data_IF_997305858217
#
_entry.id   IF_997305858217
#
_cell.length_a   1.000
_cell.length_b   1.000
_cell.length_c   1.000
_cell.angle_alpha   90.00
_cell.angle_beta   90.00
_cell.angle_gamma   90.00
#
_symmetry.space_group_name_H-M   'P 1'
#
loop_
_entity.id
_entity.type
_entity.pdbx_description
1 polymer ?
#
# COMPACT_ATOMS: atom_id res chain seq x y z
N UNK A 1 5.62 -30.14 -52.81
CA UNK A 1 6.32 -29.88 -51.70
C UNK A 1 5.90 -28.47 -51.07
N UNK A 2 5.27 -28.78 -50.00
CA UNK A 2 4.91 -27.05 -49.46
C UNK A 2 3.67 -26.92 -49.33
N UNK A 3 2.64 -27.41 -48.33
CA UNK A 3 1.37 -27.01 -47.66
C UNK A 3 1.57 -25.76 -47.08
N UNK A 4 0.47 -24.63 -47.70
CA UNK A 4 0.97 -23.18 -46.88
C UNK A 4 -0.38 -23.34 -45.76
N UNK A 5 0.02 -23.42 -44.31
CA UNK A 5 -0.77 -23.26 -43.40
C UNK A 5 -1.29 -21.82 -43.33
N UNK A 6 -2.21 -21.26 -43.51
CA UNK A 6 -2.81 -19.95 -43.34
C UNK A 6 -3.66 -20.27 -41.72
N UNK A 7 -2.57 -19.81 -40.74
CA UNK A 7 -3.14 -19.78 -39.61
C UNK A 7 -3.76 -18.30 -39.21
N UNK A 8 -5.07 -18.11 -39.40
CA UNK A 8 -6.23 -17.26 -39.33
C UNK A 8 -6.07 -16.94 -37.68
N UNK A 9 -5.37 -16.12 -37.00
CA UNK A 9 -5.49 -15.56 -35.55
C UNK A 9 -6.43 -14.58 -35.36
N UNK A 10 -8.00 -15.75 -34.83
CA UNK A 10 -8.88 -14.97 -34.37
C UNK A 10 -8.35 -14.15 -33.47
N UNK A 11 -8.26 -12.71 -33.26
CA UNK A 11 -8.05 -12.09 -32.21
C UNK A 11 -9.70 -11.71 -31.61
N UNK A 12 -10.20 -12.94 -30.62
CA UNK A 12 -10.97 -12.36 -29.95
C UNK A 12 -10.68 -10.90 -29.04
N UNK A 13 -10.53 -10.06 -29.25
CA UNK A 13 -10.83 -8.54 -29.07
C UNK A 13 -11.62 -8.45 -27.60
N UNK A 14 -11.86 -9.05 -26.40
CA UNK A 14 -12.36 -9.17 -25.26
C UNK A 14 -12.64 -7.62 -24.74
N UNK A 15 -13.46 -6.95 -25.10
CA UNK A 15 -14.18 -5.60 -24.38
C UNK A 15 -13.50 -6.06 -23.40
N UNK A 16 -12.50 -4.85 -22.68
CA UNK A 16 -11.41 -4.17 -21.60
C UNK A 16 -12.87 -3.17 -21.63
N UNK A 17 -13.95 -3.48 -20.57
CA UNK A 17 -14.94 -2.50 -19.83
C UNK A 17 -13.71 -2.43 -18.67
N UNK A 18 -13.30 -1.21 -18.78
CA UNK A 18 -12.30 -0.34 -17.84
C UNK A 18 -13.96 -0.29 -17.03
N UNK A 19 -14.32 -0.97 -16.21
CA UNK A 19 -15.39 -0.74 -15.53
C UNK A 19 -14.80 0.78 -14.22
N UNK A 20 -15.58 1.65 -14.47
CA UNK A 20 -15.17 2.83 -14.26
C UNK A 20 -15.00 2.85 -12.35
N UNK A 21 -13.55 2.83 -11.88
CA UNK A 21 -13.35 2.96 -10.29
C UNK A 21 -14.32 3.45 -9.80
N UNK A 22 -15.46 2.33 -9.42
CA UNK A 22 -16.49 3.29 -7.88
C UNK A 22 -15.30 4.00 -7.05
N UNK A 23 -16.07 5.55 -6.66
CA UNK A 23 -15.45 5.48 -5.15
C UNK A 23 -16.49 5.97 -4.25
N UNK A 24 -16.05 5.66 -3.38
CA UNK A 24 -16.96 5.58 -2.12
C UNK A 24 -17.10 7.69 -1.67
N UNK A 25 -16.43 8.38 -1.51
CA UNK A 25 -16.59 9.57 -1.35
C UNK A 25 -15.56 10.19 -2.46
N UNK A 26 -16.02 11.73 -2.59
CA UNK A 26 -15.23 12.55 -3.94
C UNK A 26 -14.87 13.72 -2.93
N UNK A 27 -14.44 14.37 -3.23
CA UNK A 27 -13.29 15.15 -2.44
C UNK A 27 -13.37 16.81 -4.08
N UNK A 28 -13.50 17.98 -3.44
CA UNK A 28 -13.31 18.74 -4.77
C UNK A 28 -13.62 20.09 -3.78
N UNK A 29 -12.55 20.77 -3.78
CA UNK A 29 -12.01 21.76 -3.18
C UNK A 29 -12.61 23.07 -3.57
N UNK A 30 -13.16 23.23 -4.92
CA UNK A 30 -13.82 24.57 -5.61
C UNK A 30 -15.62 24.03 -5.27
N UNK A 31 -15.99 23.07 -5.36
CA UNK A 31 -17.52 22.92 -5.24
C UNK A 31 -17.75 23.64 -3.79
N UNK A 32 -19.31 24.51 -4.21
CA UNK A 32 -19.93 25.32 -3.15
C UNK A 32 -20.88 25.15 -2.38
N UNK A 33 -21.64 23.43 -2.93
CA UNK A 33 -23.24 23.37 -2.60
C UNK A 33 -22.73 22.73 -1.20
N UNK A 34 -24.05 21.57 -0.59
CA UNK A 34 -24.06 20.66 0.40
C UNK A 34 -22.98 19.82 0.16
N UNK A 35 -22.43 19.81 1.39
CA UNK A 35 -21.11 18.30 1.21
C UNK A 35 -22.12 17.09 1.79
N UNK A 36 -22.08 15.94 1.01
CA UNK A 36 -22.46 14.59 1.51
C UNK A 36 -21.64 13.92 0.78
N UNK A 37 -20.42 13.92 -0.05
CA UNK A 37 -19.20 13.41 -0.80
C UNK A 37 -19.69 12.37 -1.44
N UNK A 38 -20.88 12.60 -2.13
CA UNK A 38 -21.39 11.82 -3.98
C UNK A 38 -20.26 12.58 -4.87
N UNK A 39 -19.88 12.02 -5.53
CA UNK A 39 -20.00 12.50 -7.11
C UNK A 39 -20.50 14.32 -7.24
N UNK A 40 -21.64 14.06 -7.42
CA UNK A 40 -22.23 15.60 -7.62
C UNK A 40 -22.23 16.50 -6.44
N UNK A 41 -22.21 16.09 -5.17
CA UNK A 41 -22.04 16.71 -3.88
C UNK A 41 -20.77 16.37 -3.14
N UNK A 42 -19.89 16.49 -3.13
CA UNK A 42 -18.39 15.94 -3.19
C UNK A 42 -18.00 16.83 -1.37
N UNK A 43 -17.23 16.37 -1.03
CA UNK A 43 -16.29 16.95 0.13
C UNK A 43 -15.93 17.80 -0.02
N UNK A 44 -15.50 19.02 0.57
CA UNK A 44 -14.21 20.14 0.12
C UNK A 44 -13.22 19.90 0.18
N UNK A 45 -13.19 18.86 1.94
CA UNK A 45 -12.04 18.73 2.42
C UNK A 45 -11.46 17.19 2.31
N UNK A 46 -10.07 16.75 2.47
CA UNK A 46 -10.00 15.57 2.49
C UNK A 46 -10.15 15.00 3.93
N UNK A 47 -9.88 16.02 5.19
CA UNK A 47 -10.31 15.71 5.99
C UNK A 47 -11.86 15.29 6.63
N UNK A 48 -12.57 15.46 6.03
CA UNK A 48 -14.16 15.87 5.74
C UNK A 48 -14.61 14.49 5.44
N UNK A 49 -14.10 13.89 4.22
CA UNK A 49 -13.75 12.70 3.38
C UNK A 49 -13.52 11.55 4.33
N UNK A 50 -12.05 11.30 4.78
CA UNK A 50 -11.60 10.58 6.10
C UNK A 50 -12.49 10.72 6.99
N UNK A 51 -12.92 12.00 7.77
CA UNK A 51 -13.95 11.61 9.07
C UNK A 51 -15.53 10.88 8.32
N UNK A 52 -16.03 11.28 7.59
CA UNK A 52 -17.28 9.69 7.04
C UNK A 52 -16.55 9.20 7.06
N UNK A 53 -15.89 8.30 5.90
CA UNK A 53 -15.11 7.37 5.68
C UNK A 53 -15.03 6.41 7.37
N UNK A 54 -14.83 7.27 8.69
CA UNK A 54 -14.49 6.13 9.88
C UNK A 54 -15.83 6.03 10.21
N UNK A 55 -16.57 6.91 10.53
CA UNK A 55 -18.13 6.69 10.94
C UNK A 55 -18.58 5.65 9.94
N UNK A 56 -18.34 5.86 8.85
CA UNK A 56 -19.09 4.73 7.40
C UNK A 56 -18.68 3.02 7.92
N UNK A 57 -18.01 2.52 8.90
CA UNK A 57 -17.13 1.89 8.96
C UNK A 57 -17.65 0.22 8.55
N UNK A 58 -18.89 0.31 8.24
CA UNK A 58 -19.49 -0.65 6.71
C UNK A 58 -19.05 -0.70 5.72
N UNK A 59 -17.66 -0.02 5.39
CA UNK A 59 -17.07 -0.71 4.14
C UNK A 59 -16.93 0.69 3.13
N UNK A 60 -17.22 2.22 3.86
CA UNK A 60 -16.84 3.05 2.38
C UNK A 60 -15.69 3.88 2.97
N UNK A 61 -14.08 3.55 1.97
CA UNK A 61 -13.05 3.50 2.58
C UNK A 61 -12.45 4.30 1.27
N UNK A 62 -12.97 4.22 -0.09
CA UNK A 62 -12.00 4.40 -1.37
C UNK A 62 -12.26 5.86 -1.48
N UNK A 63 -11.47 6.79 -1.09
CA UNK A 63 -11.78 8.41 -1.42
C UNK A 63 -10.55 9.03 -2.99
N UNK A 64 -11.72 9.85 -3.73
CA UNK A 64 -11.20 10.11 -5.02
C UNK A 64 -11.09 11.81 -4.29
N UNK A 65 -10.24 12.61 -4.95
CA UNK A 65 -9.50 13.59 -5.11
C UNK A 65 -9.33 14.21 -6.09
N UNK A 66 -10.21 15.45 -6.45
CA UNK A 66 -10.42 16.18 -7.53
C UNK A 66 -8.83 16.66 -7.56
N UNK A 67 -7.91 17.51 -9.24
CA UNK A 67 -7.46 18.13 -9.18
C UNK A 67 -7.50 19.24 -8.16
N UNK A 68 -6.26 19.97 -7.62
CA UNK A 68 -6.18 20.82 -6.77
C UNK A 68 -5.28 21.41 -5.63
N UNK A 69 -5.15 21.87 -5.09
CA UNK A 69 -4.25 22.10 -4.24
C UNK A 69 -4.64 22.57 -2.68
N UNK A 70 -5.12 21.39 -1.35
CA UNK A 70 -5.27 21.23 -0.59
C UNK A 70 -4.44 21.11 0.53
N UNK A 71 -4.53 22.75 1.68
CA UNK A 71 -3.77 22.96 2.35
C UNK A 71 -4.55 22.16 3.72
N UNK A 72 -3.49 20.92 4.42
CA UNK A 72 -4.34 20.22 5.21
C UNK A 72 -3.73 19.61 5.86
N UNK A 73 -3.32 19.29 7.03
CA UNK A 73 -2.69 18.20 7.95
C UNK A 73 -3.40 16.80 8.35
N UNK A 74 -3.61 15.55 8.01
CA UNK A 74 -4.96 14.85 8.53
C UNK A 74 -4.01 13.30 8.46
N UNK A 75 -4.37 12.84 9.91
CA UNK A 75 -4.32 11.28 10.07
C UNK A 75 -5.49 10.76 9.09
N UNK A 76 -5.07 10.04 8.10
CA UNK A 76 -5.55 8.61 7.64
C UNK A 76 -5.67 7.83 7.87
N UNK A 77 -6.97 7.65 8.92
CA UNK A 77 -7.34 6.09 9.72
C UNK A 77 -7.13 4.88 8.93
N UNK A 78 -6.95 3.56 9.39
CA UNK A 78 -6.73 2.12 8.73
C UNK A 78 -7.93 2.03 7.82
N UNK A 79 -7.54 1.41 6.69
CA UNK A 79 -7.90 1.00 5.86
C UNK A 79 -8.44 2.07 4.77
N UNK A 80 -8.37 3.28 5.42
CA UNK A 80 -9.08 4.64 4.28
C UNK A 80 -7.79 4.57 2.90
N UNK A 81 -8.04 4.49 1.72
CA UNK A 81 -7.63 4.42 0.44
C UNK A 81 -7.65 5.40 -0.55
N UNK A 82 -7.17 6.55 -0.39
CA UNK A 82 -6.95 8.09 -1.44
C UNK A 82 -6.50 7.79 -2.88
N UNK A 83 -7.27 8.00 -3.67
CA UNK A 83 -7.07 8.30 -5.37
C UNK A 83 -7.04 9.78 -5.82
N UNK A 84 -6.05 10.13 -6.15
CA UNK A 84 -6.00 11.40 -6.87
C UNK A 84 -6.17 11.42 -8.15
N UNK A 85 -6.53 12.42 -8.49
CA UNK A 85 -6.86 12.29 -10.16
C UNK A 85 -6.02 12.30 -11.31
N UNK A 86 -4.99 13.06 -10.46
CA UNK A 86 -3.39 13.26 -11.30
C UNK A 86 -2.01 13.51 -10.09
N UNK A 87 -1.65 12.68 -10.34
CA UNK A 87 -0.05 13.17 -9.07
C UNK A 87 0.61 14.56 -9.60
N UNK A 88 0.25 15.03 -10.74
CA UNK A 88 0.97 16.31 -11.50
C UNK A 88 -0.05 17.58 -10.18
N UNK A 89 -1.34 17.42 -10.02
CA UNK A 89 -2.68 18.05 -10.13
C UNK A 89 -2.69 18.49 -8.91
N UNK A 90 -3.38 17.22 -7.95
CA UNK A 90 -3.95 16.34 -7.12
C UNK A 90 -3.29 16.85 -5.74
N UNK A 91 -2.62 17.94 -5.29
CA UNK A 91 -1.60 18.56 -4.39
C UNK A 91 -1.88 18.15 -2.70
N UNK A 92 -1.15 17.47 -1.90
CA UNK A 92 -1.52 17.43 -0.39
C UNK A 92 -0.57 18.85 -0.28
N UNK A 93 -0.75 19.87 0.58
CA UNK A 93 -0.05 20.66 0.71
C UNK A 93 0.13 20.80 2.52
N UNK A 94 1.03 20.14 2.61
CA UNK A 94 1.42 20.02 4.25
C UNK A 94 1.66 21.08 5.17
N UNK A 95 1.13 21.62 5.64
CA UNK A 95 1.32 23.20 6.61
C UNK A 95 2.77 22.77 7.25
N UNK A 96 4.00 24.08 7.53
CA UNK A 96 5.49 23.29 8.45
C UNK A 96 6.06 22.17 8.42
N UNK A 97 5.33 22.52 10.08
CA UNK A 97 5.43 21.25 11.22
C UNK A 97 4.73 20.35 11.14
N UNK A 98 3.91 20.04 10.06
CA UNK A 98 3.17 19.06 10.49
C UNK A 98 3.02 17.65 9.45
N UNK A 99 2.74 16.60 9.15
CA UNK A 99 2.88 15.92 8.47
C UNK A 99 1.44 15.44 7.81
N UNK A 100 1.41 14.39 6.98
CA UNK A 100 -0.07 13.51 6.54
C UNK A 100 0.51 12.29 7.32
N UNK A 101 -0.07 11.42 8.04
CA UNK A 101 0.04 10.12 8.73
C UNK A 101 -1.03 9.35 8.43
N UNK A 102 -0.69 7.98 7.53
CA UNK A 102 -0.88 7.07 7.86
C UNK A 102 -0.89 6.10 8.98
N UNK A 103 -2.09 5.47 9.56
CA UNK A 103 -2.84 4.74 10.63
C UNK A 103 -3.13 3.38 10.52
N UNK A 104 -2.46 3.05 9.27
CA UNK A 104 -2.63 1.23 9.25
C UNK A 104 -2.42 1.10 7.58
N UNK A 105 -3.85 0.05 7.56
CA UNK A 105 -3.75 -0.65 6.22
C UNK A 105 -4.16 0.64 4.73
N UNK A 106 -3.19 1.60 4.60
CA UNK A 106 -3.99 2.43 3.99
C UNK A 106 -3.14 2.62 2.25
N UNK A 107 -3.93 3.06 1.36
CA UNK A 107 -3.44 3.19 0.06
C UNK A 107 -3.00 4.92 0.08
N UNK A 108 -2.04 5.09 -0.61
CA UNK A 108 -1.85 6.48 -1.60
C UNK A 108 -1.78 6.41 -2.93
N UNK A 109 -2.52 6.62 -3.93
CA UNK A 109 -2.51 6.68 -5.81
C UNK A 109 -2.10 8.02 -5.97
N UNK A 110 -1.41 8.01 -7.20
CA UNK A 110 -1.86 9.37 -8.45
C UNK A 110 -2.14 10.40 -7.32
N UNK A 111 -1.04 10.99 -6.13
CA UNK A 111 -1.42 12.49 -5.99
C UNK A 111 -0.11 12.69 -5.92
N UNK A 112 0.45 14.14 -5.21
CA UNK A 112 1.44 15.02 -4.94
C UNK A 112 1.64 15.03 -3.09
N UNK A 113 1.72 14.85 -2.09
CA UNK A 113 2.32 15.31 -1.01
C UNK A 113 3.79 16.32 -0.95
N UNK A 114 2.97 17.86 -0.85
CA UNK A 114 4.56 18.47 -0.21
C UNK A 114 4.09 19.21 0.25
N UNK A 115 5.23 19.58 1.05
CA UNK A 115 5.61 20.37 2.36
C UNK A 115 5.94 20.06 3.79
N UNK A 116 5.51 20.32 4.74
CA UNK A 116 5.98 19.60 6.33
C UNK A 116 7.10 19.87 6.78
N UNK A 117 7.37 19.31 8.19
CA UNK A 117 8.44 18.50 8.67
C UNK A 117 8.58 17.64 8.15
N UNK A 118 7.92 16.53 8.01
CA UNK A 118 7.91 15.57 7.27
C UNK A 118 6.41 15.15 6.49
N UNK A 119 6.61 15.01 5.28
CA UNK A 119 5.87 15.05 4.27
C UNK A 119 4.80 13.80 4.78
N UNK A 120 5.20 12.86 4.65
CA UNK A 120 4.58 11.55 5.11
C UNK A 120 4.91 10.37 5.98
N UNK A 121 4.37 10.52 6.99
CA UNK A 121 4.60 9.50 8.32
C UNK A 121 3.71 8.06 8.31
N UNK A 122 4.03 6.99 8.19
CA UNK A 122 3.70 5.80 7.59
C UNK A 122 3.48 4.83 9.19
N UNK A 123 2.36 4.76 9.71
CA UNK A 123 2.35 3.49 11.26
C UNK A 123 1.31 2.77 10.82
N UNK A 124 2.18 1.59 10.22
CA UNK A 124 1.05 0.00 9.46
C UNK A 124 1.17 0.23 8.12
N UNK A 125 0.23 -1.13 7.73
CA UNK A 125 0.75 -1.46 6.37
C UNK A 125 0.63 -0.02 5.47
N UNK A 126 1.22 -0.02 4.51
CA UNK A 126 1.02 0.88 3.21
C UNK A 126 1.43 0.46 1.88
N UNK A 127 0.95 1.34 0.96
CA UNK A 127 1.16 1.05 -1.04
C UNK A 127 1.05 2.89 -0.64
N UNK A 128 1.90 2.91 -1.75
CA UNK A 128 2.32 4.52 -2.02
C UNK A 128 2.37 3.89 -3.69
N UNK A 129 1.82 4.58 -4.36
CA UNK A 129 1.94 4.00 -5.87
C UNK A 129 1.93 5.07 -6.75
N UNK A 130 2.63 5.80 -7.49
CA UNK A 130 2.44 6.87 -8.55
C UNK A 130 2.18 8.34 -8.03
N UNK A 131 3.07 8.40 -6.65
CA UNK A 131 2.78 9.74 -5.82
C UNK A 131 4.28 10.59 -6.19
N UNK A 132 4.20 11.85 -5.71
CA UNK A 132 5.04 12.84 -5.43
C UNK A 132 5.57 13.22 -4.26
N UNK A 133 6.53 13.06 -3.29
CA UNK A 133 6.56 13.49 -2.28
C UNK A 133 8.16 14.44 -2.40
N UNK A 134 7.56 15.41 -2.11
CA UNK A 134 8.13 16.49 -1.92
C UNK A 134 8.28 18.17 -1.07
N UNK A 135 9.50 18.64 -0.81
CA UNK A 135 9.57 19.82 -0.76
C UNK A 135 9.80 19.90 0.97
N UNK A 136 9.53 18.62 1.89
CA UNK A 136 9.48 18.61 2.83
C UNK A 136 10.63 18.79 3.96
N UNK A 137 10.33 19.70 4.99
CA UNK A 137 11.67 20.45 5.77
C UNK A 137 13.00 19.18 6.05
N UNK A 138 12.23 18.22 6.73
CA UNK A 138 13.27 17.21 7.37
C UNK A 138 13.48 15.68 6.36
N UNK A 139 12.43 15.38 6.23
CA UNK A 139 12.02 14.04 5.75
C UNK A 139 10.98 13.79 4.28
N UNK A 140 11.02 13.41 3.50
CA UNK A 140 10.11 12.71 2.55
C UNK A 140 8.72 12.08 2.85
N UNK A 141 9.32 11.05 3.10
CA UNK A 141 8.85 9.76 4.41
C UNK A 141 9.63 9.30 5.09
N UNK A 142 8.67 9.05 6.28
CA UNK A 142 9.22 8.69 7.86
C UNK A 142 8.28 7.19 7.77
N UNK A 143 9.13 6.04 7.54
CA UNK A 143 8.02 4.43 8.56
C UNK A 143 8.80 4.73 9.71
N UNK A 144 7.38 4.56 10.49
CA UNK A 144 8.25 4.38 12.22
C UNK A 144 8.32 2.94 12.61
N UNK A 145 9.17 2.99 13.52
CA UNK A 145 9.33 1.39 14.25
C UNK A 145 8.37 0.72 14.32
N UNK A 146 8.44 -0.60 14.09
CA UNK A 146 6.77 -1.76 14.11
C UNK A 146 7.60 -2.71 13.16
N UNK A 147 6.10 -3.61 12.43
CA UNK A 147 5.70 -4.37 11.87
C UNK A 147 5.61 -4.37 10.58
N UNK A 148 5.56 -3.07 9.97
CA UNK A 148 4.42 -2.90 9.06
C UNK A 148 4.69 -3.32 7.91
N UNK A 149 4.00 -3.71 7.04
CA UNK A 149 4.22 -4.21 5.49
C UNK A 149 4.24 -2.69 4.72
N UNK A 150 5.33 -2.46 3.93
CA UNK A 150 5.50 -1.06 3.33
C UNK A 150 6.17 -1.09 1.68
N UNK A 151 5.01 -0.42 0.63
CA UNK A 151 5.45 -0.83 -0.66
C UNK A 151 5.42 0.43 -1.15
N UNK A 152 6.44 0.95 -1.33
CA UNK A 152 6.57 2.77 -2.74
C UNK A 152 6.97 2.18 -3.78
N UNK A 153 6.48 2.63 -4.92
CA UNK A 153 6.03 1.91 -6.22
C UNK A 153 6.12 3.10 -7.19
N UNK A 154 6.56 2.94 -8.10
CA UNK A 154 6.45 4.52 -9.41
C UNK A 154 6.58 5.96 -8.84
N UNK A 155 7.13 6.30 -7.61
CA UNK A 155 7.02 7.10 -7.01
C UNK A 155 8.31 7.92 -6.80
N UNK A 156 7.97 9.72 -7.08
CA UNK A 156 9.30 10.84 -7.06
C UNK A 156 8.77 11.12 -5.90
N UNK A 157 10.49 10.92 -4.95
CA UNK A 157 10.84 11.21 -3.92
C UNK A 157 11.95 12.29 -4.24
N UNK A 158 11.71 13.94 -3.71
CA UNK A 158 12.76 14.71 -3.98
C UNK A 158 12.76 15.98 -3.83
N UNK A 159 13.71 16.66 -3.39
CA UNK A 159 13.87 17.90 -2.63
C UNK A 159 13.21 18.17 -1.49
N UNK A 160 13.80 17.28 -0.69
CA UNK A 160 13.69 17.06 0.74
C UNK A 160 14.59 17.89 1.70
N UNK A 161 14.48 18.25 2.51
CA UNK A 161 15.69 19.08 3.10
C UNK A 161 16.32 17.99 4.46
N UNK A 162 16.05 16.77 3.92
CA UNK A 162 16.87 15.85 4.58
C UNK A 162 16.60 14.32 3.83
N UNK A 163 16.69 13.51 4.74
CA UNK A 163 16.28 11.89 3.85
C UNK A 163 14.99 12.17 2.87
N UNK A 164 14.96 11.08 1.69
CA UNK A 164 14.38 10.73 0.95
C UNK A 164 13.10 10.21 1.53
N UNK A 165 13.39 8.99 2.15
CA UNK A 165 12.61 7.28 2.66
C UNK A 165 13.68 7.54 4.10
N UNK A 166 13.07 7.74 5.60
CA UNK A 166 13.95 6.93 6.87
C UNK A 166 12.44 5.96 7.13
N UNK A 167 13.51 4.86 7.28
CA UNK A 167 12.89 3.30 7.92
C UNK A 167 13.17 3.42 8.92
N UNK A 168 12.51 3.61 9.94
CA UNK A 168 12.87 2.82 11.37
C UNK A 168 12.79 1.61 11.50
N UNK A 169 13.07 0.81 12.54
CA UNK A 169 13.91 -0.45 12.66
C UNK A 169 12.31 -1.88 12.62
N UNK A 170 12.43 -2.85 12.26
CA UNK A 170 11.82 -3.85 12.37
C UNK A 170 10.37 -3.90 10.88
N UNK A 171 10.37 -2.86 10.67
CA UNK A 171 9.67 -3.34 8.99
C UNK A 171 9.58 -4.28 7.37
N UNK A 172 8.97 -4.09 7.21
CA UNK A 172 9.35 -5.17 5.96
C UNK A 172 9.24 -4.50 4.65
N UNK A 173 9.92 -4.17 3.91
CA UNK A 173 9.84 -2.82 2.82
C UNK A 173 9.68 -3.57 1.17
N UNK A 174 8.94 -3.02 0.20
CA UNK A 174 9.25 -2.93 -0.90
C UNK A 174 9.77 -2.07 -1.55
N UNK A 175 10.88 -1.37 -1.87
CA UNK A 175 11.17 -0.02 -3.12
C UNK A 175 11.19 -0.61 -4.17
N UNK A 176 10.30 -0.17 -4.93
CA UNK A 176 10.48 -0.32 -6.48
C UNK A 176 10.08 0.53 -7.60
N UNK A 177 10.98 0.99 -8.68
CA UNK A 177 10.83 1.66 -9.46
C UNK A 177 10.43 2.82 -9.20
N UNK A 178 10.91 3.83 -8.39
CA UNK A 178 10.96 5.12 -7.76
C UNK A 178 12.11 5.33 -8.18
N UNK A 179 12.13 7.11 -8.19
CA UNK A 179 12.86 8.41 -8.28
C UNK A 179 13.33 8.52 -7.21
N UNK A 180 14.26 8.69 -6.65
CA UNK A 180 14.80 9.62 -5.31
C UNK A 180 15.94 10.47 -5.25
N UNK A 181 15.82 11.79 -5.57
CA UNK A 181 17.13 12.56 -6.10
C UNK A 181 16.78 13.96 -5.03
N UNK A 182 17.40 14.61 -5.34
CA UNK A 182 17.75 16.00 -4.77
C UNK A 182 17.89 16.47 -3.51
N UNK A 183 17.45 15.08 -2.42
CA UNK A 183 17.57 15.13 -0.61
C UNK A 183 18.39 15.73 -0.33
N UNK A 184 18.27 16.75 1.19
CA UNK A 184 19.61 16.58 1.60
C UNK A 184 20.17 15.85 2.57
N UNK A 185 20.04 14.50 2.46
CA UNK A 185 20.68 13.79 3.58
C UNK A 185 20.78 12.16 2.11
N UNK A 186 19.91 11.26 3.08
CA UNK A 186 20.28 10.09 2.27
C UNK A 186 19.25 9.83 1.15
N UNK A 187 19.44 9.27 0.07
CA UNK A 187 18.00 9.11 -0.46
C UNK A 187 17.12 8.08 0.57
N UNK A 188 17.30 6.61 0.35
CA UNK A 188 17.23 5.90 1.36
C UNK A 188 17.78 5.66 2.67
N UNK A 189 17.58 6.02 4.28
CA UNK A 189 18.43 5.62 5.43
C UNK A 189 17.33 4.80 5.77
N UNK A 190 17.87 3.33 6.19
CA UNK A 190 17.17 1.85 6.92
C UNK A 190 18.18 1.41 7.74
N UNK A 191 17.22 1.85 8.62
CA UNK A 191 17.75 1.20 10.25
C UNK A 191 17.47 -0.76 10.50
N UNK A 192 18.04 -0.78 11.76
CA UNK A 192 18.17 -2.45 11.85
C UNK A 192 16.83 -3.03 11.64
N UNK A 193 17.01 -4.76 11.50
CA UNK A 193 16.03 -5.37 11.16
C UNK A 193 15.06 -5.04 10.39
N UNK A 194 15.33 -4.96 9.07
CA UNK A 194 14.75 -4.49 7.95
C UNK A 194 14.48 -6.15 7.62
N UNK A 195 13.46 -6.12 7.17
CA UNK A 195 13.45 -7.30 5.74
C UNK A 195 12.72 -6.82 4.47
N UNK A 196 13.31 -6.89 3.03
CA UNK A 196 12.64 -6.47 2.04
C UNK A 196 13.39 -6.06 0.65
N UNK A 197 12.98 -5.64 -0.13
CA UNK A 197 13.69 -5.54 -2.02
C UNK A 197 13.65 -4.13 -2.17
N UNK A 198 14.81 -4.35 -2.38
CA UNK A 198 15.02 -2.23 -3.15
C UNK A 198 15.30 -2.54 -4.17
N UNK A 199 14.63 -2.44 -5.57
CA UNK A 199 14.84 -2.96 -6.57
C UNK A 199 14.03 -2.19 -8.12
N UNK A 200 15.28 -1.22 -8.87
CA UNK A 200 15.17 -0.68 -10.06
C UNK A 200 14.37 0.74 -10.21
N UNK A 201 15.81 1.03 -8.73
CA UNK A 201 15.25 2.42 -8.13
C UNK A 201 16.18 3.36 -9.22
N UNK A 202 16.25 4.73 -9.23
CA UNK A 202 17.08 5.51 -9.95
C UNK A 202 17.40 6.66 -8.21
N UNK A 203 18.07 6.20 -7.96
CA UNK A 203 18.83 7.32 -6.35
C UNK A 203 19.98 7.87 -7.00
N UNK A 204 19.64 9.46 -6.81
CA UNK A 204 20.71 10.59 -7.47
C UNK A 204 20.68 11.74 -6.66
N UNK A 205 21.70 12.54 -6.78
CA UNK A 205 22.15 14.23 -6.20
C UNK A 205 21.74 13.98 -5.41
N UNK A 206 21.46 13.09 -4.25
CA UNK A 206 21.59 13.24 -2.48
C UNK A 206 22.85 13.51 -2.10
N UNK A 207 22.33 14.74 -1.04
CA UNK A 207 23.93 15.44 -0.36
C UNK A 207 24.67 14.40 0.66
N UNK A 208 24.13 12.88 0.85
CA UNK A 208 24.40 11.88 1.55
C UNK A 208 24.87 10.82 0.40
N UNK A 209 24.94 9.56 1.27
CA UNK A 209 24.37 8.40 0.26
C UNK A 209 23.54 8.26 -0.73
N UNK A 210 23.29 7.74 -1.28
CA UNK A 210 22.24 6.90 -1.93
C UNK A 210 21.10 5.75 -1.56
N UNK A 211 22.11 4.87 -1.00
CA UNK A 211 21.47 3.93 0.05
C UNK A 211 22.12 3.87 1.11
N UNK A 212 21.45 3.87 2.49
CA UNK A 212 22.54 3.98 3.87
C UNK A 212 21.39 2.48 4.55
N UNK A 213 22.35 1.63 4.81
CA UNK A 213 21.71 0.70 5.49
C UNK A 213 22.38 0.35 6.88
N UNK A 214 22.13 0.59 7.92
CA UNK A 214 22.41 0.14 9.46
C UNK A 214 21.63 -1.63 9.65
N UNK A 215 22.94 -2.23 9.42
CA UNK A 215 23.16 -3.67 8.47
C UNK A 215 22.09 -4.61 9.97
N UNK A 216 22.32 -4.38 10.85
CA UNK A 216 22.01 -5.27 12.21
C UNK A 216 20.88 -5.99 11.89
N UNK A 217 21.21 -7.36 11.74
CA UNK A 217 19.94 -8.34 11.87
C UNK A 217 18.91 -8.31 10.82
N UNK A 218 19.76 -7.54 9.69
CA UNK A 218 18.13 -6.96 8.58
C UNK A 218 18.82 -8.35 6.86
N UNK A 219 17.59 -8.41 6.20
CA UNK A 219 17.37 -9.34 4.95
C UNK A 219 16.96 -8.33 3.96
N UNK A 220 17.96 -8.12 3.27
CA UNK A 220 17.99 -7.41 1.98
C UNK A 220 18.36 -7.92 0.71
N UNK A 221 17.16 -7.77 -0.17
CA UNK A 221 17.91 -7.76 -1.94
C UNK A 221 17.74 -6.33 -2.47
N UNK A 222 19.12 -5.93 -2.25
CA UNK A 222 19.51 -4.79 -3.03
C UNK A 222 19.69 -5.22 -4.65
N UNK A 223 18.89 -4.72 -5.66
CA UNK A 223 19.21 -4.64 -6.75
C UNK A 223 18.70 -4.43 -8.12
N UNK A 224 19.51 -4.35 -9.12
CA UNK A 224 19.34 -3.75 -10.00
C UNK A 224 18.98 -1.72 -10.23
N UNK A 225 19.55 -1.73 -8.72
CA UNK A 225 19.34 0.48 -8.74
C UNK A 225 20.79 0.98 -9.49
N UNK A 226 20.04 2.01 -9.91
CA UNK A 226 21.30 3.14 -10.65
C UNK A 226 21.49 4.41 -9.38
N UNK A 227 22.57 4.06 -8.73
CA UNK A 227 22.83 4.78 -7.79
C UNK A 227 24.31 6.04 -8.08
N UNK A 228 23.71 6.85 -8.57
CA UNK A 228 25.06 8.04 -9.24
C UNK A 228 24.42 9.62 -8.81
N UNK A 229 26.06 10.33 -8.46
CA UNK A 229 25.97 11.60 -8.36
C UNK A 229 25.75 12.00 -6.62
N UNK A 230 25.63 10.72 -6.11
CA UNK A 230 25.20 11.19 -4.27
C UNK A 230 26.82 11.83 -4.42
N UNK A 231 26.58 12.68 -3.18
CA UNK A 231 27.93 13.46 -2.78
C UNK A 231 28.79 12.76 -1.92
N UNK A 232 28.10 11.31 -0.81
CA UNK A 232 29.44 10.19 -0.08
C UNK A 232 29.08 9.44 -1.11
N UNK A 233 28.28 8.47 -1.04
CA UNK A 233 28.36 6.94 -1.15
C UNK A 233 27.24 6.11 -1.98
N UNK A 234 27.44 5.83 -3.24
CA UNK A 234 26.12 4.92 -3.35
C UNK A 234 25.65 3.89 -2.60
N UNK A 235 26.12 2.85 -2.34
CA UNK A 235 25.09 2.04 -0.87
C UNK A 235 26.53 2.19 0.15
N UNK A 236 26.01 2.70 1.39
CA UNK A 236 26.65 2.45 2.39
C UNK A 236 25.78 1.89 3.43
N UNK A 237 27.05 0.97 3.78
CA UNK A 237 26.63 -0.11 5.01
C UNK A 237 26.97 0.47 6.57
N UNK A 238 26.46 0.41 7.68
CA UNK A 238 26.93 1.26 8.60
C UNK A 238 26.34 0.04 9.66
N UNK A 239 27.43 0.10 10.73
CA UNK A 239 27.22 -0.92 12.25
C UNK A 239 27.79 -0.35 13.41
N UNK A 240 27.18 -0.36 14.73
CA UNK A 240 27.05 0.01 16.02
C UNK A 240 27.80 -1.12 16.87
N UNK A 241 28.60 -1.24 17.88
CA UNK A 241 29.17 -2.13 18.49
C UNK A 241 27.93 -3.11 19.53
N UNK A 242 26.95 -1.55 19.43
CA UNK A 242 26.00 -2.45 20.42
C UNK A 242 25.16 -3.24 19.47
N UNK A 243 25.27 -3.40 18.11
CA UNK A 243 24.54 -4.02 17.32
C UNK A 243 25.00 -4.83 16.30
N UNK A 244 25.20 -6.16 17.22
CA UNK A 244 26.68 -7.35 16.79
C UNK A 244 25.84 -7.31 15.79
N UNK A 245 24.09 -7.95 15.87
CA UNK A 245 24.05 -8.53 14.96
C UNK A 245 24.01 -8.61 13.33
N UNK A 246 24.65 -9.90 12.82
CA UNK A 246 25.46 -10.18 11.28
C UNK A 246 23.88 -9.90 10.24
N UNK A 247 23.82 -9.10 8.93
CA UNK A 247 22.38 -9.04 7.89
C UNK A 247 22.63 -9.90 7.25
N UNK A 248 21.91 -10.36 6.23
CA UNK A 248 21.83 -10.91 4.78
C UNK A 248 21.17 -10.51 3.57
N UNK A 249 22.73 -9.31 3.33
CA UNK A 249 22.28 -7.93 2.55
C UNK A 249 22.61 -8.83 1.05
N UNK A 250 21.92 -8.96 -0.24
CA UNK A 250 22.74 -9.20 -1.44
C UNK A 250 22.35 -7.92 -1.96
N UNK A 251 23.73 -7.24 -2.36
CA UNK A 251 23.48 -6.57 -3.41
C UNK A 251 23.91 -7.23 -4.85
N UNK A 252 22.76 -7.21 -5.59
CA UNK A 252 22.49 -7.98 -6.91
C UNK A 252 22.73 -6.55 -8.17
N UNK A 253 23.61 -7.16 -9.32
CA UNK A 253 23.12 -6.03 -10.65
C UNK A 253 23.01 -5.21 -10.36
N UNK A 254 23.34 -4.36 -9.14
CA UNK A 254 23.37 -2.73 -9.00
C UNK A 254 24.31 -1.57 -10.25
N UNK A 255 24.14 -0.31 -10.59
CA UNK A 255 25.23 0.56 -11.30
C UNK A 255 25.18 1.61 -10.01
N UNK A 256 26.47 1.65 -9.62
CA UNK A 256 26.90 2.47 -8.88
C UNK A 256 28.57 3.56 -9.48
N UNK A 257 27.88 4.60 -9.77
CA UNK A 257 28.74 5.23 -10.78
C UNK A 257 28.94 6.81 -10.51
N UNK A 258 29.77 7.38 -10.03
CA UNK A 258 30.16 9.04 -10.72
C UNK A 258 29.40 9.40 -8.94
N UNK A 259 29.45 8.58 -7.96
CA UNK A 259 29.34 8.65 -6.20
C UNK A 259 30.63 9.63 -6.09
N UNK A 260 30.49 10.41 -4.57
CA UNK A 260 31.79 11.76 -4.52
C UNK A 260 32.73 10.70 -3.03
N UNK A 261 32.72 9.60 -2.54
CA UNK A 261 33.38 8.88 -1.63
C UNK A 261 33.00 7.56 -2.88
N UNK A 262 33.11 6.49 -2.06
CA UNK A 262 32.86 5.01 -2.82
C UNK A 262 31.71 4.54 -3.75
N UNK A 263 31.59 3.71 -4.43
CA UNK A 263 30.55 2.68 -4.98
C UNK A 263 29.90 2.28 -3.70
N UNK A 264 30.50 1.48 -2.97
CA UNK A 264 30.32 0.44 -1.85
C UNK A 264 31.04 1.03 -0.52
N UNK A 265 30.56 1.46 0.64
CA UNK A 265 31.13 1.83 1.75
C UNK A 265 30.57 0.83 3.23
N UNK A 266 31.81 0.45 3.53
CA UNK A 266 31.26 -0.36 5.25
C UNK A 266 31.79 0.55 6.41
N UNK A 267 31.49 0.94 7.53
CA UNK A 267 31.98 0.90 8.11
C UNK A 267 31.08 1.68 10.14
N UNK A 268 31.53 2.14 10.51
CA UNK A 268 30.98 2.94 11.60
C UNK A 268 30.62 3.92 11.23
N UNK A 269 29.55 4.92 11.65
CA UNK A 269 29.61 6.33 11.66
C UNK A 269 30.90 6.61 13.17
N UNK A 270 31.27 7.74 12.43
CA UNK A 270 32.71 8.73 12.49
C UNK A 270 33.68 7.75 13.58
N UNK A 271 34.29 6.36 12.55
CA UNK A 271 35.23 5.83 12.38
C UNK A 271 35.49 4.92 13.78
N UNK A 272 34.53 4.37 14.00
CA UNK A 272 34.55 3.43 15.53
C UNK A 272 35.12 1.84 14.99
N UNK A 273 35.51 1.17 16.16
CA UNK A 273 35.60 -0.21 16.03
C UNK A 273 34.73 -1.18 15.85
N UNK A 274 35.06 -2.51 14.56
CA UNK A 274 34.00 -3.52 14.83
C UNK A 274 35.08 -4.17 14.25
N UNK A 275 34.49 -5.57 14.56
CA UNK A 275 34.92 -7.62 14.47
C UNK A 275 35.55 -7.03 12.75
N UNK A 276 36.31 -7.88 12.47
CA UNK A 276 37.18 -7.38 10.90
C UNK A 276 36.53 -8.37 10.24
N UNK A 277 34.98 -9.01 10.42
CA UNK A 277 34.48 -9.54 9.48
C UNK A 277 32.74 -9.72 9.54
N UNK A 278 32.24 -7.88 10.21
CA UNK A 278 30.94 -8.16 10.46
C UNK A 278 31.02 -7.64 8.98
N UNK A 279 30.97 -7.01 8.03
CA UNK A 279 31.11 -6.64 6.90
C UNK A 279 30.71 -7.84 5.58
N UNK A 280 31.94 -8.59 5.62
CA UNK A 280 32.25 -9.83 5.11
C UNK A 280 31.49 -10.76 5.05
N UNK A 281 30.42 -10.88 6.33
CA UNK A 281 29.93 -11.76 6.85
C UNK A 281 28.08 -11.53 6.88
N UNK A 282 28.07 -10.21 6.45
CA UNK A 282 26.60 -9.63 6.27
C UNK A 282 26.73 -9.67 4.99
N UNK A 283 27.06 -8.97 4.31
CA UNK A 283 26.65 -8.52 2.48
C UNK A 283 27.73 -9.60 1.57
N UNK A 284 26.36 -9.70 0.24
CA UNK A 284 26.70 -10.38 -0.95
C UNK A 284 27.27 -9.71 -2.06
N UNK A 285 28.23 -9.54 -3.02
CA UNK A 285 28.10 -9.09 -3.82
C UNK A 285 28.27 -9.75 -4.77
N UNK A 286 27.10 -9.46 -6.20
CA UNK A 286 27.07 -10.77 -7.43
C UNK A 286 26.68 -9.51 -8.14
N UNK A 287 27.52 -9.61 -9.37
CA UNK A 287 27.46 -8.71 -10.53
C UNK A 287 27.30 -7.15 -10.87
N UNK A 288 27.88 -6.46 -9.60
CA UNK A 288 27.25 -5.21 -9.76
C UNK A 288 28.64 -4.60 -10.65
N UNK A 289 28.28 -3.08 -11.04
CA UNK A 289 29.08 -2.30 -11.72
C UNK A 289 28.77 -1.54 -10.74
N UNK A 290 30.65 -1.15 -10.78
CA UNK A 290 30.96 0.18 -9.39
C UNK A 290 32.46 0.84 -10.20
N UNK A 291 32.43 1.64 -11.25
CA UNK A 291 33.28 2.63 -11.46
C UNK A 291 32.78 3.93 -11.28
N UNK A 292 33.72 4.49 -11.54
CA UNK A 292 34.13 6.21 -11.73
C UNK A 292 33.53 7.03 -10.87
N UNK A 293 33.41 6.21 -9.16
CA UNK A 293 33.37 7.49 -7.90
C UNK A 293 34.70 7.52 -7.58
N UNK A 294 34.47 8.99 -7.26
CA UNK A 294 35.97 9.44 -6.37
C UNK A 294 36.79 8.32 -5.62
N UNK A 295 36.23 7.98 -5.10
CA UNK A 295 37.18 7.02 -4.37
C UNK A 295 36.89 5.63 -4.69
N UNK A 296 37.43 4.63 -4.06
CA UNK A 296 37.44 3.43 -4.75
C UNK A 296 36.68 2.42 -5.30
N UNK A 297 36.27 1.60 -5.60
CA UNK A 297 34.71 0.90 -5.83
C UNK A 297 34.43 0.05 -4.53
N UNK A 298 35.09 -0.74 -3.39
CA UNK A 298 34.61 -0.72 -2.66
C UNK A 298 35.73 0.01 -1.14
N UNK A 299 34.99 0.16 0.00
CA UNK A 299 35.88 0.85 0.94
C UNK A 299 36.61 -0.46 1.33
N UNK A 300 38.35 -0.33 1.91
CA UNK A 300 38.68 -1.69 2.40
C UNK A 300 38.00 -2.08 3.38
N UNK A 301 37.30 -1.46 4.24
CA UNK A 301 36.91 -1.78 5.68
C UNK A 301 35.62 -3.12 5.25
N UNK A 302 35.26 -3.06 3.72
CA UNK A 302 34.37 -3.97 3.83
C UNK A 302 34.44 -5.73 4.00
N UNK A 303 36.38 -5.87 3.81
CA UNK A 303 36.80 -6.93 3.67
C UNK A 303 36.35 -8.32 2.94
N UNK A 304 35.41 -7.54 1.97
CA UNK A 304 35.02 -8.71 1.11
C UNK A 304 35.93 -9.79 0.57
N UNK A 305 37.01 -9.55 0.43
CA UNK A 305 37.78 -10.51 -0.36
C UNK A 305 37.81 -11.82 0.64
N UNK A 306 37.30 -12.26 1.92
CA UNK A 306 37.46 -13.16 2.72
C UNK A 306 36.05 -13.96 2.59
N UNK A 307 35.12 -13.75 1.70
CA UNK A 307 34.26 -14.72 1.89
C UNK A 307 34.52 -16.07 1.54
N UNK A 308 33.77 -17.02 2.04
CA UNK A 308 33.96 -18.50 2.31
C UNK A 308 32.65 -18.84 1.37
N UNK A 309 33.16 -19.77 0.67
CA UNK A 309 31.63 -20.43 -0.57
C UNK A 309 30.33 -21.28 0.63
N UNK A 310 30.86 -21.40 1.89
CA UNK A 310 29.47 -21.90 3.21
C UNK A 310 28.63 -20.99 3.27
N UNK A 311 29.61 -20.05 3.14
CA UNK A 311 28.67 -17.93 3.36
C UNK A 311 28.09 -17.92 2.21
N UNK A 312 28.16 -17.89 1.22
CA UNK A 312 27.55 -17.41 0.34
C UNK A 312 26.69 -18.44 0.30
N UNK A 313 26.07 -19.15 0.56
CA UNK A 313 24.86 -20.29 0.57
C UNK A 313 24.36 -19.80 1.64
N UNK A 314 24.63 -19.47 2.71
CA UNK A 314 23.98 -19.48 4.09
C UNK A 314 23.06 -17.47 4.19
N UNK A 315 23.85 -16.55 3.07
CA UNK A 315 22.98 -15.58 2.49
C UNK A 315 22.18 -15.38 1.09
N UNK A 316 22.12 -17.04 0.69
CA UNK A 316 20.75 -17.37 0.72
C UNK A 316 19.32 -16.82 1.07
N UNK A 317 18.78 -16.22 0.69
CA UNK A 317 17.33 -15.30 0.89
C UNK A 317 16.28 -15.47 0.12
N UNK A 318 15.20 -16.44 0.53
CA UNK A 318 13.82 -16.10 -0.06
C UNK A 318 12.74 -14.62 -0.22
N UNK A 319 13.74 -13.55 0.37
CA UNK A 319 13.71 -12.40 1.54
C UNK A 319 12.23 -12.01 0.09
N UNK A 320 12.98 -12.10 -1.41
CA UNK A 320 12.18 -11.58 -2.22
C UNK A 320 11.10 -12.00 -2.67
N UNK A 321 10.69 -13.38 -2.99
CA UNK A 321 9.45 -14.14 -3.31
C UNK A 321 8.93 -13.95 -1.90
N UNK A 322 8.96 -13.88 -0.42
CA UNK A 322 8.67 -13.52 0.40
C UNK A 322 7.85 -12.34 0.48
N UNK A 323 8.59 -10.85 0.40
CA UNK A 323 8.14 -9.62 -0.08
C UNK A 323 7.01 -9.34 -1.16
N UNK A 324 7.58 -10.55 -1.99
CA UNK A 324 6.54 -10.03 -3.41
C UNK A 324 5.29 -10.60 -2.83
N UNK A 325 5.58 -12.05 -1.94
CA UNK A 325 3.97 -12.77 -1.90
C UNK A 325 3.07 -11.42 -0.54
N UNK A 326 4.21 -10.98 0.00
CA UNK A 326 3.40 -10.67 0.83
C UNK A 326 2.62 -9.18 0.49
N UNK A 327 2.85 -8.62 -0.34
CA UNK A 327 2.31 -7.75 -1.30
C UNK A 327 1.53 -7.57 -2.34
N UNK A 328 1.41 -8.93 -2.63
CA UNK A 328 0.49 -9.59 -3.53
C UNK A 328 -0.77 -10.05 -2.89
N UNK A 329 -0.54 -10.81 -1.20
CA UNK A 329 -1.40 -11.03 -0.71
C UNK A 329 -2.73 -9.32 0.06
N UNK A 330 -1.54 -8.34 0.08
CA UNK A 330 -2.17 -7.11 0.54
C UNK A 330 -2.77 -6.42 -0.57
N UNK A 331 -2.53 -6.65 -1.86
CA UNK A 331 -3.50 -6.33 -3.26
C UNK A 331 -4.84 -7.13 -3.33
N UNK A 332 -4.44 -8.49 -2.84
CA UNK A 332 -5.69 -9.52 -3.15
C UNK A 332 -6.36 -8.88 -1.84
N UNK A 333 -6.04 -8.54 -0.43
CA UNK A 333 -7.00 -8.14 0.83
C UNK A 333 -7.41 -6.69 -0.10
N UNK A 334 -6.99 -5.58 -0.57
CA UNK A 334 -7.59 -4.61 -0.83
C UNK A 334 -8.48 -4.28 -2.00
N UNK A 335 -8.31 -5.57 -2.50
CA UNK A 335 -9.74 -5.93 -3.45
C UNK A 335 -10.85 -6.37 -3.09
N UNK A 336 -10.59 -7.27 -2.22
CA UNK A 336 -11.52 -8.22 -1.42
C UNK A 336 -12.63 -7.38 -0.51
N UNK A 337 -11.53 -6.60 0.13
CA UNK A 337 -12.39 -5.16 0.89
C UNK A 337 -13.17 -4.74 0.44
N UNK A 338 -12.58 -3.91 -0.98
CA UNK A 338 -13.58 -3.31 -1.75
C UNK A 338 -14.85 -3.56 -2.13
N UNK A 339 -14.68 -5.06 -2.25
CA UNK A 339 -15.89 -5.79 -3.14
C UNK A 339 -16.90 -6.23 -1.77
N UNK A 340 -16.24 -6.78 -0.22
CA UNK A 340 -17.63 -7.09 0.62
C UNK A 340 -17.82 -5.77 1.34
N UNK A 341 -17.36 -4.60 1.06
CA UNK A 341 -17.76 -3.37 1.59
C UNK A 341 -18.63 -2.73 0.90
N UNK A 342 -18.88 -2.51 -0.19
CA UNK A 342 -19.64 -2.49 -1.13
C UNK A 342 -21.09 -3.22 -1.41
N UNK A 343 -20.74 -4.30 -1.00
CA UNK A 343 -22.16 -5.55 -0.71
C UNK A 343 -22.49 -5.24 0.52
N UNK A 344 -22.01 -4.86 1.41
CA UNK A 344 -22.25 -4.23 2.83
C UNK A 344 -23.02 -3.19 3.25
N UNK A 345 -22.36 -2.08 2.13
CA UNK A 345 -23.61 -0.98 1.82
C UNK A 345 -24.98 -1.07 1.48
N UNK A 346 -24.88 -1.75 -0.09
CA UNK A 346 -25.77 -2.03 -0.54
C UNK A 346 -27.04 -2.64 -0.03
N UNK A 347 -26.48 -3.71 0.50
CA UNK A 347 -27.09 -4.40 1.71
C UNK A 347 -28.08 -3.55 2.70
N UNK A 348 -26.90 -3.26 3.48
CA UNK A 348 -27.40 -2.22 4.80
C UNK A 348 -28.64 -1.42 4.37
N UNK A 349 -28.68 -0.76 2.79
CA UNK A 349 -29.54 0.16 2.09
C UNK A 349 -30.56 -0.47 2.19
N UNK A 350 -30.95 -1.59 1.27
CA UNK A 350 -31.98 -2.26 0.68
C UNK A 350 -32.49 -2.63 2.57
N UNK A 351 -31.72 -3.09 3.28
CA UNK A 351 -32.41 -3.73 4.45
C UNK A 351 -33.10 -2.59 5.51
N UNK A 352 -32.66 -1.18 5.41
CA UNK A 352 -33.23 -0.34 5.97
C UNK A 352 -34.35 0.15 5.59
N UNK A 353 -34.31 0.46 4.10
CA UNK A 353 -35.50 0.66 3.22
C UNK A 353 -36.81 -0.35 3.80
N UNK A 354 -36.56 -1.79 3.71
CA UNK A 354 -37.28 -2.71 3.70
C UNK A 354 -37.94 -2.45 5.15
N UNK A 355 -37.01 -2.29 6.09
CA UNK A 355 -37.60 -1.75 7.22
C UNK A 355 -38.35 -1.15 7.93
N UNK A 356 -37.94 0.29 7.07
CA UNK A 356 -38.60 1.42 7.25
C UNK A 356 -40.08 1.68 6.75
N UNK A 357 -40.33 0.52 5.38
CA UNK A 357 -41.78 -0.02 4.79
C UNK A 357 -42.76 0.45 5.69
N UNK A 358 -43.97 1.07 5.83
CA UNK A 358 -45.24 0.61 6.92
C UNK A 358 -45.71 -0.81 7.19
N UNK A 359 -46.58 -0.55 8.21
CA UNK A 359 -47.21 -2.17 8.21
C UNK A 359 -48.23 -2.34 7.73
N UNK A 360 -48.97 -1.22 7.16
CA UNK A 360 -50.11 -1.82 6.26
C UNK A 360 -49.50 -1.40 4.96
N UNK A 361 -48.15 -1.52 4.26
CA UNK A 361 -47.79 -1.53 2.72
C UNK A 361 -47.30 -3.25 3.13
N UNK A 362 -46.43 -3.21 4.15
CA UNK A 362 -45.92 -4.98 4.44
C UNK A 362 -47.35 -5.69 4.12
N UNK A 363 -48.48 -5.32 4.93
CA UNK A 363 -49.66 -5.89 5.20
C UNK A 363 -50.34 -6.39 3.94
N UNK A 364 -50.66 -5.44 2.79
CA UNK A 364 -51.78 -5.00 1.64
C UNK A 364 -50.68 -5.54 0.33
N UNK A 365 -49.32 -5.15 0.55
CA UNK A 365 -48.24 -5.27 -0.71
C UNK A 365 -47.44 -6.57 -1.06
N UNK A 366 -47.22 -6.73 0.23
CA UNK A 366 -46.01 -7.79 1.09
C UNK A 366 -44.36 -6.66 0.93
N UNK A 367 -43.14 -7.47 0.88
CA UNK A 367 -42.16 -7.10 0.44
C UNK A 367 -41.41 -7.19 -0.91
N UNK A 368 -40.93 -6.14 -1.23
CA UNK A 368 -40.29 -5.45 -3.07
C UNK A 368 -39.39 -7.08 -3.11
N UNK A 369 -40.26 -7.92 -4.12
CA UNK A 369 -38.87 -9.20 -4.45
C UNK A 369 -38.12 -8.60 -5.79
N UNK A 370 -37.93 -8.02 -6.02
CA UNK A 370 -36.42 -7.37 -6.55
C UNK A 370 -35.48 -6.95 -5.37
N UNK A 371 -35.71 -6.49 -4.89
CA UNK A 371 -35.08 -5.98 -3.46
C UNK A 371 -34.51 -7.16 -2.35
N UNK A 372 -35.74 -8.32 -2.18
CA UNK A 372 -35.32 -9.27 -1.38
C UNK A 372 -34.06 -10.33 -2.41
N UNK A 373 -34.78 -10.66 -3.85
CA UNK A 373 -33.56 -11.30 -4.74
C UNK A 373 -32.09 -10.22 -4.53
N UNK A 374 -32.24 -9.23 -4.45
CA UNK A 374 -30.71 -8.29 -4.52
C UNK A 374 -30.24 -8.96 -2.83
N UNK A 375 -31.02 -8.59 -2.02
CA UNK A 375 -29.93 -9.25 -0.80
C UNK A 375 -29.97 -10.37 -0.20
N UNK A 376 -30.59 -11.44 -1.10
CA UNK A 376 -29.86 -12.89 -1.27
C UNK A 376 -28.40 -12.51 -1.90
N UNK A 377 -28.22 -12.19 -3.02
CA UNK A 377 -27.36 -12.14 -4.08
C UNK A 377 -26.29 -11.06 -2.99
N UNK A 378 -26.39 -9.96 -2.58
CA UNK A 378 -25.99 -9.82 -1.37
C UNK A 378 -24.77 -10.76 -0.68
N UNK A 379 -25.86 -11.26 0.21
CA UNK A 379 -25.46 -12.50 1.07
C UNK A 379 -24.53 -13.58 0.64
N UNK A 380 -24.62 -14.04 -0.65
CA UNK A 380 -23.70 -15.26 -1.32
C UNK A 380 -22.64 -14.48 -1.67
N UNK A 381 -22.58 -13.47 -2.50
CA UNK A 381 -21.56 -12.86 -2.49
C UNK A 381 -20.43 -12.40 -1.12
N UNK A 382 -21.06 -11.63 -0.27
CA UNK A 382 -20.60 -12.03 1.28
C UNK A 382 -19.91 -12.95 1.64
N UNK A 383 -20.96 -14.22 1.73
CA UNK A 383 -20.06 -15.58 1.67
C UNK A 383 -18.98 -15.72 1.02
N UNK A 384 -19.30 -15.56 -0.52
CA UNK A 384 -17.76 -15.84 -1.21
C UNK A 384 -16.35 -15.20 -0.56
N UNK A 385 -17.00 -13.66 -0.40
CA UNK A 385 -15.73 -12.83 0.23
C UNK A 385 -15.27 -13.49 1.32
N UNK A 386 -15.70 -14.16 2.09
CA UNK A 386 -15.44 -14.68 3.48
C UNK A 386 -14.80 -15.56 3.15
N UNK A 387 -14.79 -16.63 2.12
CA UNK A 387 -13.73 -18.20 1.81
C UNK A 387 -12.33 -17.16 1.45
N UNK A 388 -12.93 -16.55 0.62
CA UNK A 388 -11.38 -15.30 -0.33
C UNK A 388 -10.91 -14.75 0.89
N UNK A 389 -11.16 -14.49 1.89
CA UNK A 389 -10.26 -13.57 3.54
C UNK A 389 -9.70 -14.99 4.11
N UNK A 390 -10.16 -15.85 3.95
CA UNK A 390 -9.79 -17.35 4.87
C UNK A 390 -8.25 -17.92 3.90
N UNK A 391 -8.66 -18.14 2.74
CA UNK A 391 -7.22 -18.01 1.84
C UNK A 391 -6.14 -17.00 2.18
N UNK A 392 -6.85 -15.87 2.23
CA UNK A 392 -5.55 -14.29 2.48
C UNK A 392 -4.98 -15.33 3.54
N UNK A 393 -5.75 -15.32 4.46
CA UNK A 393 -5.19 -15.72 6.07
C UNK A 393 -4.24 -16.61 6.07
N UNK A 394 -5.08 -17.25 5.73
CA UNK A 394 -4.16 -19.03 5.90
C UNK A 394 -2.67 -18.62 4.83
N UNK A 395 -2.57 -17.66 4.34
CA UNK A 395 -1.19 -17.60 3.08
C UNK A 395 -0.83 -16.51 3.55
N UNK A 396 -0.98 -15.73 4.81
CA UNK A 396 -0.06 -14.89 5.42
C UNK A 396 0.49 -14.94 6.67
N UNK A 397 2.01 -14.86 6.72
CA UNK A 397 2.23 -15.21 8.13
C UNK A 397 2.75 -13.72 8.97
N UNK A 398 1.44 -12.84 8.14
CA UNK A 398 1.42 -11.70 9.27
C UNK A 398 0.61 -11.02 10.21
N UNK A 399 0.79 -11.15 11.17
CA UNK A 399 -0.43 -10.74 11.99
C UNK A 399 -1.32 -9.56 12.16
N UNK A 400 -0.85 -8.67 11.37
CA UNK A 400 -1.67 -7.34 11.65
C UNK A 400 -2.85 -7.75 9.89
N UNK A 401 -2.28 -8.38 9.17
CA UNK A 401 -3.14 -8.69 7.57
C UNK A 401 -3.91 -9.53 8.32
N UNK A 402 -3.66 -10.71 9.53
CA UNK A 402 -5.00 -11.90 10.14
C UNK A 402 -5.59 -10.74 10.84
N UNK A 403 -5.36 -9.85 11.22
CA UNK A 403 -6.33 -9.20 12.26
C UNK A 403 -7.32 -8.88 11.32
N UNK A 404 -6.99 -8.16 10.40
CA UNK A 404 -7.51 -7.23 9.38
C UNK A 404 -8.60 -7.93 8.69
N UNK A 405 -8.41 -8.93 8.61
CA UNK A 405 -9.20 -10.10 7.98
C UNK A 405 -10.07 -10.54 8.94
N UNK A 406 -9.81 -10.66 9.90
CA UNK A 406 -10.74 -11.02 10.78
C UNK A 406 -11.33 -10.11 11.28
N UNK A 407 -11.58 -8.73 11.41
CA UNK A 407 -12.79 -7.46 11.47
C UNK A 407 -13.44 -7.49 10.30
N UNK A 408 -12.52 -7.67 9.02
CA UNK A 408 -13.55 -7.34 8.02
C UNK A 408 -14.64 -8.83 7.40
N UNK A 409 -13.93 -9.62 7.95
CA UNK A 409 -15.06 -11.07 7.76
C UNK A 409 -16.02 -10.66 9.00
N UNK A 410 -15.54 -10.55 10.30
CA UNK A 410 -17.40 -10.36 11.67
C UNK A 410 -17.84 -9.64 10.83
N UNK A 411 -17.66 -7.83 10.02
CA UNK A 411 -18.91 -7.37 9.52
C UNK A 411 -19.24 -7.80 8.82
N UNK A 412 -18.70 -8.72 7.66
CA UNK A 412 -19.18 -9.69 6.56
C UNK A 412 -20.75 -10.61 7.41
N UNK A 413 -20.50 -10.71 8.35
CA UNK A 413 -20.81 -11.83 9.08
C UNK A 413 -22.21 -11.42 9.68
N UNK A 414 -21.87 -10.09 10.17
CA UNK A 414 -22.94 -9.35 11.00
C UNK A 414 -23.90 -9.10 9.49
N UNK A 415 -23.56 -8.21 8.36
CA UNK A 415 -24.44 -8.02 7.46
C UNK A 415 -25.53 -9.23 7.22
N UNK A 416 -24.57 -10.29 7.09
CA UNK A 416 -25.65 -11.35 6.67
C UNK A 416 -26.58 -11.82 7.58
N UNK A 417 -26.25 -12.28 8.75
CA UNK A 417 -27.19 -12.02 10.20
C UNK A 417 -28.36 -11.10 9.69
N UNK A 418 -27.83 -9.78 9.59
CA UNK A 418 -29.11 -8.53 9.58
C UNK A 418 -30.26 -8.86 8.14
N UNK A 419 -29.15 -9.55 6.81
CA UNK A 419 -29.87 -9.38 5.88
C UNK A 419 -31.03 -10.89 6.27
N UNK A 420 -30.42 -11.81 6.50
CA UNK A 420 -31.04 -12.67 7.06
C UNK A 420 -32.26 -12.87 8.01
N UNK A 421 -32.31 -12.02 8.74
CA UNK A 421 -33.62 -11.42 9.68
C UNK A 421 -34.83 -11.02 8.47
N UNK A 422 -34.18 -10.14 8.01
CA UNK A 422 -35.54 -9.65 6.84
C UNK A 422 -35.80 -10.48 5.54
N UNK A 423 -34.98 -11.42 5.15
CA UNK A 423 -35.23 -12.39 4.21
C UNK A 423 -36.34 -13.54 4.80
N UNK A 424 -36.49 -13.60 6.22
CA UNK A 424 -37.10 -14.97 6.93
C UNK A 424 -38.54 -13.92 6.84
N UNK A 425 -38.16 -13.12 7.31
CA UNK A 425 -39.52 -12.07 7.52
C UNK A 425 -40.22 -11.61 6.24
N UNK A 426 -40.07 -11.35 5.10
CA UNK A 426 -40.49 -11.19 3.82
C UNK A 426 -41.01 -12.13 3.43
N UNK A 427 -40.29 -13.73 3.69
CA UNK A 427 -40.71 -14.96 3.11
C UNK A 427 -42.16 -15.08 4.09
N UNK A 428 -42.49 -15.02 5.30
CA UNK A 428 -43.38 -15.36 6.17
C UNK A 428 -44.56 -14.43 5.77
N UNK A 429 -44.50 -13.13 5.02
CA UNK A 429 -45.07 -12.44 4.89
C UNK A 429 -45.66 -12.57 3.80
N UNK A 430 -45.01 -12.51 2.46
CA UNK A 430 -45.51 -12.80 1.23
C UNK A 430 -46.06 -13.94 0.65
N UNK A 431 -45.49 -15.43 1.73
CA UNK A 431 -46.75 -16.26 1.68
C UNK A 431 -47.77 -16.46 1.74
N UNK A 432 -48.24 -15.48 3.10
CA UNK A 432 -49.27 -15.50 3.73
C UNK A 432 -50.46 -14.64 2.67
N UNK A 433 -49.65 -13.68 2.51
CA UNK A 433 -50.55 -12.38 1.96
C UNK A 433 -50.63 -12.97 0.43
N UNK A 434 -50.17 -13.02 -0.19
CA UNK A 434 -50.35 -13.55 -2.36
C UNK A 434 -50.74 -14.87 -2.10
N UNK A 435 -51.01 -15.94 -1.07
CA UNK A 435 -52.18 -16.95 -1.16
C UNK A 435 -53.59 -15.98 -1.12
N UNK A 436 -53.63 -15.19 -0.07
CA UNK A 436 -55.23 -14.27 -0.27
C UNK A 436 -55.36 -14.22 -1.48
N UNK A 437 -54.43 -13.35 -1.80
CA UNK A 437 -54.55 -12.73 -3.59
C UNK A 437 -55.00 -13.39 -4.57
N UNK A 438 -54.28 -14.67 -4.21
CA UNK A 438 -54.12 -15.92 -5.59
C UNK A 438 -55.94 -16.43 -5.62
N UNK A 439 -56.15 -16.67 -4.23
CA UNK A 439 -57.64 -16.95 -3.85
C UNK A 439 -58.79 -15.80 -4.02
N UNK A 440 -58.23 -14.50 -4.40
CA UNK A 440 -59.54 -13.23 -4.27
C UNK A 440 -59.45 -13.74 -5.96
N UNK A 441 -58.22 -13.95 -6.74
CA UNK A 441 -58.18 -14.09 -7.88
C UNK A 441 -58.84 -14.60 -8.90
N UNK A 442 -59.06 -16.11 -7.98
CA UNK A 442 -60.16 -17.36 -8.34
C UNK A 442 -61.75 -16.74 -8.05
N UNK A 443 -62.18 -15.97 -7.56
CA UNK A 443 -63.45 -15.35 -7.33
C UNK A 443 -64.07 -14.42 -8.16
N UNK A 444 -63.16 -13.52 -9.02
CA UNK A 444 -63.29 -12.50 -9.94
C UNK A 444 -63.15 -13.10 -10.79
#
# INVERSE_FOLDING_TARGET
MRKIFSLAFLLVASPLFAQAEGYDFYVNKNYSGEEIGSQEKPFRTIKDAVSKAEQSRKGLRRIFISNGEYVEDAVISDSVKLFGESKEETVLQVPSLSTIRLAGDNRLKDLTIAGGAIALTINGNAIVENCIIKDAKKKGIEIIEGKSLVAIKNSLITNNGGKGVYIQKGNSILLTNNTVAYNRGEGFDIRQNISGVIAENEISNNTESGIEVLTGASDLLIKKNTVRNNLANGIANQSYPEIPETGKIKLFENILTQNGKYGIYCGAPSGGDHANTYFSESIVLDSNINNNNKGKPVSGSCHFGRQTNDYIQNIASDVEKITTKAVDLQEQFDKTESQIDAKISSGSNISTKINATSLLNKIFIGFNEEEILHLQAANDELVQGIEILSDISNNSNRDSMRTSVANLAQDAKKEISANDVVLRKSKRSNTLFWLTRKIASFFN
#
